data_IF_662768361578
#
_entry.id   IF_662768361578
#
_cell.length_a   1.000
_cell.length_b   1.000
_cell.length_c   1.000
_cell.angle_alpha   90.00
_cell.angle_beta   90.00
_cell.angle_gamma   90.00
#
_symmetry.space_group_name_H-M   'P 1'
#
loop_
_entity.id
_entity.type
_entity.pdbx_description
1 polymer ?
#
# COMPACT_ATOMS: atom_id res chain seq x y z
N UNK A 1 -80.82 -18.46 -55.67
CA UNK A 1 -80.07 -16.79 -55.09
C UNK A 1 -79.01 -17.65 -54.72
N UNK A 2 -77.45 -16.51 -55.07
CA UNK A 2 -76.38 -16.97 -54.78
C UNK A 2 -75.95 -17.40 -53.26
N UNK A 3 -74.83 -18.69 -53.61
CA UNK A 3 -74.15 -18.47 -52.80
C UNK A 3 -72.60 -19.67 -53.18
N UNK A 4 -71.57 -19.22 -53.76
CA UNK A 4 -70.47 -19.58 -53.74
C UNK A 4 -70.30 -20.02 -52.33
N UNK A 5 -69.08 -20.62 -51.89
CA UNK A 5 -67.58 -20.80 -52.99
C UNK A 5 -66.60 -21.71 -52.05
N UNK A 6 -65.56 -22.92 -53.41
CA UNK A 6 -64.25 -23.15 -52.96
C UNK A 6 -63.94 -23.33 -51.46
N UNK A 7 -63.43 -24.48 -51.49
CA UNK A 7 -62.53 -25.46 -52.11
C UNK A 7 -60.94 -24.90 -51.26
N UNK A 8 -60.60 -26.21 -50.67
CA UNK A 8 -59.19 -26.09 -50.40
C UNK A 8 -58.99 -27.29 -49.29
N UNK A 9 -58.51 -28.68 -48.91
CA UNK A 9 -57.87 -29.28 -49.63
C UNK A 9 -56.24 -29.27 -47.99
N UNK A 10 -56.65 -30.09 -47.37
CA UNK A 10 -55.56 -30.63 -46.68
C UNK A 10 -54.35 -31.11 -47.47
N UNK A 11 -52.78 -30.89 -47.12
CA UNK A 11 -51.94 -31.64 -47.64
C UNK A 11 -50.88 -31.74 -46.11
N UNK A 12 -50.56 -32.98 -45.94
CA UNK A 12 -49.40 -33.08 -45.02
C UNK A 12 -48.04 -33.13 -45.97
N UNK A 13 -47.15 -32.01 -45.26
CA UNK A 13 -45.54 -32.36 -46.06
C UNK A 13 -44.86 -32.56 -44.29
N UNK A 14 -43.88 -33.57 -44.42
CA UNK A 14 -43.05 -33.87 -43.57
C UNK A 14 -41.63 -33.19 -43.49
N UNK A 15 -40.88 -33.72 -42.41
CA UNK A 15 -39.53 -33.46 -42.55
C UNK A 15 -38.41 -32.35 -43.29
N UNK A 16 -37.99 -32.03 -42.47
CA UNK A 16 -36.21 -31.78 -43.01
C UNK A 16 -35.67 -31.49 -41.73
N UNK A 17 -34.35 -32.84 -41.24
CA UNK A 17 -34.01 -31.95 -40.15
C UNK A 17 -32.69 -31.65 -40.71
N UNK A 18 -32.17 -30.66 -40.20
CA UNK A 18 -30.80 -30.11 -40.76
C UNK A 18 -29.94 -30.03 -39.56
N UNK A 19 -28.56 -30.78 -39.56
CA UNK A 19 -27.57 -30.68 -39.46
C UNK A 19 -26.58 -29.66 -39.94
N UNK A 20 -25.55 -29.49 -38.14
CA UNK A 20 -23.88 -28.74 -38.90
C UNK A 20 -23.87 -26.80 -38.88
N UNK A 21 -23.44 -26.93 -38.14
CA UNK A 21 -22.97 -25.28 -38.15
C UNK A 21 -21.72 -25.14 -36.91
N UNK A 22 -20.58 -25.61 -37.27
CA UNK A 22 -20.11 -25.39 -35.87
C UNK A 22 -19.48 -24.08 -36.31
N UNK A 23 -19.77 -23.28 -34.94
CA UNK A 23 -19.11 -21.64 -35.10
C UNK A 23 -17.38 -21.60 -34.59
N UNK A 24 -16.82 -21.71 -35.78
CA UNK A 24 -15.16 -21.36 -35.02
C UNK A 24 -15.19 -19.74 -34.34
N UNK A 25 -14.92 -20.36 -33.01
CA UNK A 25 -14.72 -19.08 -32.00
C UNK A 25 -13.45 -18.00 -32.90
N UNK A 26 -13.86 -16.56 -33.29
CA UNK A 26 -12.79 -15.76 -33.73
C UNK A 26 -11.93 -15.41 -32.40
N UNK A 27 -11.13 -15.57 -32.28
CA UNK A 27 -10.00 -15.76 -31.69
C UNK A 27 -9.80 -13.82 -31.23
N UNK A 28 -9.79 -13.58 -30.01
CA UNK A 28 -9.67 -11.88 -29.83
C UNK A 28 -8.35 -11.82 -29.95
N UNK A 29 -7.31 -10.72 -31.21
CA UNK A 29 -6.14 -10.63 -30.45
C UNK A 29 -5.88 -10.55 -28.90
N UNK A 30 -4.86 -11.32 -28.29
CA UNK A 30 -4.24 -11.40 -27.37
C UNK A 30 -3.88 -10.09 -26.95
N UNK A 31 -4.48 -9.33 -25.89
CA UNK A 31 -3.99 -8.08 -25.21
C UNK A 31 -2.36 -8.71 -25.04
N UNK A 32 -1.16 -7.17 -25.75
CA UNK A 32 0.06 -7.84 -25.51
C UNK A 32 0.19 -7.35 -24.36
N UNK A 33 0.88 -9.07 -23.51
CA UNK A 33 1.32 -9.50 -22.09
C UNK A 33 2.22 -8.16 -21.95
N UNK A 34 2.10 -7.82 -20.62
CA UNK A 34 2.81 -6.54 -20.16
C UNK A 34 4.12 -6.55 -20.55
N UNK A 35 4.99 -6.03 -20.85
CA UNK A 35 6.26 -6.07 -21.03
C UNK A 35 7.02 -6.65 -19.66
N UNK A 36 7.72 -7.92 -19.72
CA UNK A 36 8.33 -8.16 -18.15
C UNK A 36 9.10 -7.24 -17.33
N UNK A 37 8.60 -6.80 -16.11
CA UNK A 37 9.57 -6.41 -15.94
C UNK A 37 11.05 -7.11 -15.55
N UNK A 38 12.18 -6.06 -15.71
CA UNK A 38 13.59 -7.02 -15.48
C UNK A 38 13.15 -8.04 -13.83
N UNK A 39 13.31 -8.92 -14.26
CA UNK A 39 13.62 -10.38 -12.45
C UNK A 39 14.54 -10.87 -13.05
N UNK A 40 15.68 -9.98 -11.53
CA UNK A 40 17.00 -10.63 -11.45
C UNK A 40 16.85 -11.17 -10.12
N UNK A 41 17.98 -12.51 -10.27
CA UNK A 41 18.25 -12.81 -8.40
C UNK A 41 20.05 -12.19 -8.18
N UNK A 42 20.36 -10.89 -8.19
CA UNK A 42 21.66 -10.96 -7.55
C UNK A 42 21.77 -11.43 -5.92
N UNK A 43 23.19 -11.86 -6.22
CA UNK A 43 23.64 -12.32 -4.71
C UNK A 43 23.86 -11.38 -3.48
N UNK A 44 23.31 -11.85 -2.45
CA UNK A 44 23.36 -11.13 -1.58
C UNK A 44 25.03 -10.73 -0.39
N UNK A 45 24.88 -9.77 -0.05
CA UNK A 45 26.07 -10.03 0.50
C UNK A 45 25.97 -9.46 2.00
N UNK A 46 27.07 -9.42 3.02
CA UNK A 46 26.61 -9.22 4.29
C UNK A 46 27.41 -7.72 4.42
N UNK A 47 26.25 -6.59 4.48
CA UNK A 47 27.14 -5.31 4.27
C UNK A 47 27.64 -5.16 6.14
N UNK A 48 27.14 -5.36 7.10
CA UNK A 48 28.08 -5.63 8.07
C UNK A 48 26.79 -6.35 9.50
N UNK A 49 27.35 -6.57 10.59
CA UNK A 49 26.44 -7.19 11.68
C UNK A 49 26.48 -6.21 12.47
N UNK A 50 25.08 -6.32 13.29
CA UNK A 50 24.80 -5.59 14.59
C UNK A 50 26.02 -6.05 15.59
N UNK A 51 26.46 -5.38 16.29
CA UNK A 51 27.49 -5.87 17.70
C UNK A 51 26.35 -5.93 18.89
N UNK A 52 25.69 -4.95 19.15
CA UNK A 52 24.58 -4.92 20.30
C UNK A 52 23.74 -5.60 20.43
N UNK A 53 23.96 -6.87 21.68
CA UNK A 53 22.91 -8.16 22.00
C UNK A 53 21.19 -7.57 22.27
N UNK A 54 21.31 -6.27 22.68
CA UNK A 54 19.99 -5.45 23.02
C UNK A 54 19.59 -5.59 21.31
N UNK A 55 19.80 -5.38 20.24
CA UNK A 55 19.40 -5.38 19.18
C UNK A 55 18.80 -6.77 18.89
N UNK A 56 17.97 -7.10 18.67
CA UNK A 56 18.12 -9.13 18.12
C UNK A 56 17.04 -9.11 17.29
N UNK A 57 15.79 -7.92 17.07
CA UNK A 57 14.70 -7.97 16.25
C UNK A 57 14.84 -6.64 15.22
N UNK A 58 15.19 -6.27 14.00
CA UNK A 58 15.10 -5.29 13.54
C UNK A 58 13.84 -4.52 13.04
N UNK A 59 12.78 -3.95 13.39
CA UNK A 59 11.86 -3.73 12.91
C UNK A 59 11.88 -2.55 11.83
N UNK A 60 12.99 -1.71 12.04
CA UNK A 60 13.27 -1.08 10.64
C UNK A 60 14.68 -0.50 10.60
N UNK A 61 14.63 -0.05 9.90
CA UNK A 61 16.41 0.44 9.29
C UNK A 61 16.06 1.83 8.12
N UNK A 62 16.64 2.76 8.94
CA UNK A 62 16.42 4.10 7.76
C UNK A 62 17.81 4.84 8.27
N UNK A 63 18.48 5.76 6.90
CA UNK A 63 19.36 6.61 7.00
C UNK A 63 18.86 7.62 8.03
N UNK A 64 20.08 8.24 8.75
CA UNK A 64 20.13 9.56 9.52
C UNK A 64 20.66 10.81 8.22
N UNK A 65 19.92 11.95 9.19
CA UNK A 65 19.59 13.14 8.09
C UNK A 65 20.85 13.68 8.88
N UNK A 66 20.58 14.24 10.49
CA UNK A 66 22.03 14.29 10.56
C UNK A 66 23.11 14.02 11.01
N UNK A 67 23.13 12.71 10.94
CA UNK A 67 24.24 11.47 11.26
C UNK A 67 24.01 11.02 9.97
N UNK A 68 24.68 11.30 8.67
CA UNK A 68 24.78 10.63 7.48
C UNK A 68 25.78 8.95 7.31
N UNK A 69 26.22 8.76 8.40
CA UNK A 69 27.16 7.54 8.57
C UNK A 69 26.57 6.61 9.31
N UNK A 70 25.21 6.78 10.00
CA UNK A 70 24.65 6.11 10.69
C UNK A 70 23.29 5.48 10.10
N UNK A 71 23.19 4.12 10.31
CA UNK A 71 21.23 3.75 10.15
C UNK A 71 20.71 3.35 12.12
N UNK A 72 19.38 4.26 11.76
CA UNK A 72 18.45 4.19 12.26
C UNK A 72 17.78 3.15 12.50
N UNK A 73 18.13 2.35 13.40
CA UNK A 73 17.16 1.01 13.30
C UNK A 73 16.18 0.82 15.08
N UNK A 74 15.26 -0.35 15.40
CA UNK A 74 14.84 -0.32 16.67
C UNK A 74 14.74 -1.80 16.85
N UNK A 75 14.78 -2.05 18.03
CA UNK A 75 14.32 -3.44 18.82
C UNK A 75 13.23 -3.32 18.70
N UNK A 76 12.30 -4.71 17.44
CA UNK A 76 10.25 -4.38 17.91
C UNK A 76 9.77 -5.51 18.96
N UNK A 77 10.77 -5.79 19.71
CA UNK A 77 10.21 -6.60 20.62
C UNK A 77 10.27 -5.88 22.26
N UNK A 78 11.59 -5.00 22.17
CA UNK A 78 11.88 -4.43 23.70
C UNK A 78 11.70 -2.86 23.16
N UNK A 79 11.10 -2.45 22.10
CA UNK A 79 10.77 -0.81 22.33
C UNK A 79 12.13 -0.26 22.43
N UNK A 80 13.46 -0.25 21.76
CA UNK A 80 14.76 0.56 21.97
C UNK A 80 15.16 0.84 20.67
N UNK A 81 15.46 2.28 20.47
CA UNK A 81 15.98 2.71 19.00
C UNK A 81 17.46 2.63 19.12
N UNK A 82 17.78 2.57 18.38
CA UNK A 82 19.55 2.31 17.82
C UNK A 82 19.99 3.07 16.69
N UNK A 83 21.24 3.84 17.03
CA UNK A 83 21.97 4.19 16.03
C UNK A 83 23.04 3.33 15.55
N UNK A 84 23.13 2.91 14.45
CA UNK A 84 24.58 2.20 14.11
C UNK A 84 24.84 2.35 13.13
N UNK A 85 26.08 2.23 13.36
CA UNK A 85 27.25 3.25 12.03
C UNK A 85 27.66 1.73 10.88
N UNK A 86 28.13 1.82 9.38
CA UNK A 86 28.23 1.30 9.21
C UNK A 86 29.07 -0.17 9.05
N UNK A 87 30.13 0.08 10.00
CA UNK A 87 30.76 -0.74 10.55
C UNK A 87 29.80 -2.29 11.43
N UNK A 88 28.46 -1.76 12.13
CA UNK A 88 27.66 -2.75 13.03
C UNK A 88 27.86 -1.83 14.38
N UNK A 89 29.01 -0.89 14.50
CA UNK A 89 28.79 -0.98 15.76
C UNK A 89 27.98 0.23 16.68
N UNK A 90 27.19 -0.21 17.90
CA UNK A 90 26.01 1.14 18.01
C UNK A 90 26.91 1.90 18.52
N UNK A 91 26.09 3.13 18.04
CA UNK A 91 26.87 4.82 18.34
C UNK A 91 25.98 5.35 19.74
N UNK A 92 24.32 4.89 19.72
CA UNK A 92 23.68 4.99 20.61
C UNK A 92 22.76 4.55 21.01
N UNK A 93 21.96 4.45 21.83
CA UNK A 93 20.61 3.96 21.90
C UNK A 93 19.53 4.73 22.87
N UNK A 94 18.81 4.47 22.24
CA UNK A 94 17.28 5.47 22.98
C UNK A 94 15.94 4.66 23.53
N UNK A 95 15.62 5.32 24.23
CA UNK A 95 14.35 5.15 25.10
C UNK A 95 13.64 6.43 24.55
N UNK A 96 12.70 6.14 24.51
CA UNK A 96 11.06 7.03 24.15
C UNK A 96 10.16 6.97 25.34
N UNK A 97 10.40 7.80 26.23
CA UNK A 97 9.18 7.31 27.69
C UNK A 97 7.96 7.94 26.90
N UNK A 98 6.78 7.57 27.02
CA UNK A 98 5.32 7.94 26.56
C UNK A 98 4.84 7.25 24.87
N UNK A 99 6.38 6.50 24.30
CA UNK A 99 5.99 5.99 23.22
C UNK A 99 5.54 4.41 23.78
N UNK A 100 4.66 3.71 23.07
CA UNK A 100 4.64 2.19 23.09
C UNK A 100 4.11 1.39 21.88
N UNK A 101 4.64 0.49 22.05
CA UNK A 101 3.73 -0.75 20.96
C UNK A 101 4.66 -0.25 19.46
N UNK A 102 5.41 0.82 19.10
CA UNK A 102 6.24 0.98 17.54
C UNK A 102 7.18 0.00 17.24
N UNK A 103 6.91 -0.47 15.93
CA UNK A 103 7.80 -1.67 15.50
C UNK A 103 8.37 -1.39 13.97
N UNK A 104 7.84 0.03 13.74
CA UNK A 104 8.67 0.63 12.67
C UNK A 104 9.04 2.16 12.82
N UNK A 105 10.05 2.79 11.65
CA UNK A 105 10.48 3.85 11.80
C UNK A 105 10.73 4.58 10.35
N UNK A 106 10.64 5.63 10.25
CA UNK A 106 10.80 6.46 9.06
C UNK A 106 12.06 7.74 9.72
N UNK A 107 12.56 8.32 8.44
CA UNK A 107 13.30 9.30 8.55
C UNK A 107 13.09 10.45 7.61
N UNK A 108 12.93 11.53 7.67
CA UNK A 108 12.43 12.62 7.00
C UNK A 108 13.21 14.34 7.38
N UNK A 109 13.11 14.91 6.80
CA UNK A 109 13.52 16.45 7.12
C UNK A 109 12.39 16.80 7.41
N UNK A 110 12.42 17.55 9.19
CA UNK A 110 11.10 18.05 9.79
C UNK A 110 11.12 19.67 9.05
N UNK A 111 10.50 20.49 9.81
CA UNK A 111 10.47 21.95 10.03
C UNK A 111 11.78 22.51 9.85
N UNK A 112 12.16 23.09 8.88
CA UNK A 112 13.49 24.22 9.24
C UNK A 112 14.52 22.98 8.36
N UNK A 113 14.25 21.87 8.28
CA UNK A 113 15.40 21.14 7.32
C UNK A 113 16.16 19.72 8.55
N UNK A 114 15.26 20.29 9.35
CA UNK A 114 16.19 19.31 10.77
C UNK A 114 15.74 17.49 10.54
N UNK A 115 16.50 16.82 10.94
CA UNK A 115 16.46 15.33 10.72
C UNK A 115 15.36 15.19 11.54
N UNK A 116 14.31 14.19 11.13
CA UNK A 116 13.21 13.78 12.52
C UNK A 116 12.55 12.44 12.25
N UNK A 117 12.75 11.61 13.72
CA UNK A 117 12.08 10.37 13.23
C UNK A 117 10.61 9.44 13.70
N UNK A 118 10.20 9.46 12.42
CA UNK A 118 8.65 8.91 13.28
C UNK A 118 8.19 7.44 13.40
N UNK A 119 7.92 7.45 14.53
CA UNK A 119 7.65 5.82 14.62
C UNK A 119 6.56 5.30 14.64
N UNK A 120 5.93 4.52 14.69
CA UNK A 120 4.58 3.79 14.47
C UNK A 120 4.34 2.73 14.78
N UNK A 121 2.94 2.22 15.36
CA UNK A 121 2.78 0.74 15.43
C UNK A 121 1.82 0.07 14.53
N UNK A 122 2.78 -0.43 12.98
CA UNK A 122 1.40 -1.35 11.73
C UNK A 122 1.12 -2.69 12.47
N UNK A 123 1.38 -3.01 13.90
CA UNK A 123 0.83 -4.10 13.86
C UNK A 123 -1.00 -4.55 14.19
N UNK A 124 -0.88 -5.52 14.20
CA UNK A 124 -2.48 -5.49 14.29
C UNK A 124 -3.88 -5.11 14.99
N UNK A 125 -2.63 -5.07 16.78
CA UNK A 125 -2.96 -4.67 17.54
C UNK A 125 -3.32 -2.76 17.99
N UNK A 126 -2.33 -2.21 17.34
CA UNK A 126 -1.94 -0.93 16.74
C UNK A 126 -3.17 -0.58 15.10
N UNK A 127 -3.56 -1.43 15.03
CA UNK A 127 -5.04 -1.31 13.83
C UNK A 127 -6.54 -1.74 14.55
N UNK A 128 -6.09 -1.68 15.79
CA UNK A 128 -7.78 -2.81 16.57
C UNK A 128 -8.37 -0.88 17.02
N UNK A 129 -8.06 0.20 16.23
CA UNK A 129 -8.98 1.20 16.79
C UNK A 129 -8.98 2.04 15.57
N UNK A 130 -9.31 1.65 14.54
CA UNK A 130 -9.24 2.70 13.39
C UNK A 130 -7.99 3.69 12.91
N UNK A 131 -7.46 3.78 14.03
CA UNK A 131 -6.45 4.53 14.51
C UNK A 131 -5.15 4.19 14.35
N UNK A 132 -4.03 4.57 13.63
CA UNK A 132 -2.60 3.80 13.86
C UNK A 132 -1.91 4.95 14.85
N UNK A 133 -1.18 5.10 15.45
CA UNK A 133 -0.87 5.65 16.59
C UNK A 133 0.84 6.27 16.18
N UNK A 134 1.26 7.69 15.76
CA UNK A 134 2.36 7.95 15.47
C UNK A 134 3.24 8.94 16.62
N UNK A 135 4.88 8.65 16.34
CA UNK A 135 5.29 9.56 17.13
C UNK A 135 6.07 10.08 16.46
N UNK A 136 6.44 11.57 16.46
CA UNK A 136 7.32 12.74 16.08
C UNK A 136 8.27 12.98 17.32
N UNK A 137 9.36 12.60 16.81
CA UNK A 137 11.15 12.68 17.55
C UNK A 137 11.97 13.10 16.80
N UNK A 138 12.36 14.59 17.18
CA UNK A 138 13.47 14.98 16.63
C UNK A 138 14.64 13.96 16.35
N UNK A 139 15.52 14.08 15.67
CA UNK A 139 16.77 13.16 15.29
C UNK A 139 17.99 13.87 16.13
N UNK A 140 18.47 13.26 17.14
CA UNK A 140 19.17 13.99 18.01
C UNK A 140 20.41 14.69 17.70
N UNK A 141 21.12 15.81 17.64
CA UNK A 141 22.07 16.62 17.23
C UNK A 141 23.43 15.66 17.59
N UNK A 142 23.38 15.02 19.16
CA UNK A 142 24.09 14.44 19.56
C UNK A 142 23.76 12.70 19.55
N UNK A 143 24.91 11.95 19.18
CA UNK A 143 24.70 10.32 19.77
C UNK A 143 25.25 10.06 20.89
N UNK A 144 24.64 10.03 22.00
CA UNK A 144 25.05 9.45 23.45
C UNK A 144 23.07 8.86 23.75
N UNK A 145 23.65 7.46 24.58
CA UNK A 145 22.39 6.97 25.00
C UNK A 145 21.86 8.24 25.92
N UNK A 146 20.04 7.88 25.67
CA UNK A 146 18.90 8.97 26.07
C UNK A 146 18.25 8.90 26.03
N UNK A 147 17.18 9.31 26.74
CA UNK A 147 15.27 9.20 26.82
C UNK A 147 15.53 10.63 25.42
N UNK A 148 14.70 9.89 24.57
CA UNK A 148 14.22 11.49 23.44
C UNK A 148 12.40 11.67 23.90
N UNK A 149 12.15 13.00 23.48
CA UNK A 149 10.77 13.20 23.75
C UNK A 149 10.10 12.76 22.21
N UNK A 150 9.02 12.42 22.83
CA UNK A 150 8.24 12.28 21.72
C UNK A 150 6.69 12.85 21.22
N UNK A 151 6.29 13.69 20.13
CA UNK A 151 4.63 13.98 20.37
C UNK A 151 4.32 12.99 19.50
N UNK A 152 2.58 12.82 20.08
CA UNK A 152 1.94 11.57 19.95
C UNK A 152 1.11 12.43 18.63
N UNK A 153 0.87 11.41 18.03
CA UNK A 153 -0.70 11.81 16.72
C UNK A 153 -1.22 10.76 16.01
N UNK A 154 -2.49 11.08 16.21
CA UNK A 154 -3.51 10.12 15.59
C UNK A 154 -3.54 10.52 14.03
N UNK A 155 -3.73 8.90 13.58
CA UNK A 155 -3.83 8.74 11.98
C UNK A 155 -4.88 8.04 11.78
N UNK A 156 -6.31 8.32 10.85
CA UNK A 156 -6.64 7.17 10.65
C UNK A 156 -6.66 7.25 8.97
N UNK A 157 -7.08 5.49 8.77
CA UNK A 157 -7.60 5.26 7.52
C UNK A 157 -8.63 5.84 6.45
N UNK A 158 -9.03 6.08 5.68
CA UNK A 158 -10.49 6.79 5.08
C UNK A 158 -11.42 5.40 5.12
N UNK A 159 -11.05 4.06 4.72
CA UNK A 159 -11.90 2.91 5.03
C UNK A 159 -11.48 1.73 5.61
N UNK A 160 -11.39 2.01 7.24
CA UNK A 160 -11.05 1.39 8.30
C UNK A 160 -9.69 0.52 8.30
N UNK A 161 -9.44 0.40 9.75
CA UNK A 161 -8.36 -0.32 10.11
C UNK A 161 -7.38 -1.00 9.11
N UNK A 162 -6.20 -1.10 8.79
CA UNK A 162 -5.64 -1.70 8.00
C UNK A 162 -4.31 -2.11 8.88
N UNK A 163 -3.56 -3.31 8.89
CA UNK A 163 -2.07 -3.75 9.23
C UNK A 163 -1.68 -2.92 8.21
N UNK A 164 -0.38 -2.40 8.58
CA UNK A 164 0.59 -2.07 7.91
C UNK A 164 2.09 -2.87 7.54
N UNK A 165 2.74 -2.40 6.58
CA UNK A 165 4.08 -3.19 6.41
C UNK A 165 4.88 -2.20 6.18
N UNK A 166 4.47 -1.24 6.05
CA UNK A 166 6.11 0.28 5.89
C UNK A 166 5.21 1.34 6.30
N UNK A 167 6.52 2.64 6.93
CA UNK A 167 5.96 3.62 7.08
C UNK A 167 7.41 4.23 6.33
N UNK A 168 6.67 5.07 5.28
CA UNK A 168 7.98 5.88 4.08
C UNK A 168 8.10 6.91 4.20
N UNK A 169 9.36 7.51 4.22
CA UNK A 169 9.70 8.65 3.92
C UNK A 169 10.12 9.38 2.75
N UNK A 170 9.38 10.33 2.36
CA UNK A 170 9.56 11.08 0.85
C UNK A 170 10.87 11.90 1.08
N UNK A 171 11.93 11.84 0.64
CA UNK A 171 12.68 12.90 0.76
C UNK A 171 12.59 14.13 -0.47
N UNK A 172 12.04 14.46 -1.35
CA UNK A 172 11.10 15.70 -1.42
C UNK A 172 10.05 16.31 -1.65
N UNK A 173 9.33 15.20 -1.01
CA UNK A 173 7.86 15.71 -0.29
C UNK A 173 8.28 16.33 0.69
N UNK A 174 8.95 15.52 1.88
CA UNK A 174 8.91 15.90 3.24
C UNK A 174 7.92 14.59 3.86
N UNK A 175 7.39 13.87 3.09
CA UNK A 175 5.82 13.54 3.38
C UNK A 175 6.23 12.20 3.86
N UNK A 176 5.20 11.80 4.25
CA UNK A 176 5.23 10.00 5.17
C UNK A 176 3.82 9.42 4.07
N UNK A 177 4.47 8.33 4.18
CA UNK A 177 3.37 7.14 3.65
C UNK A 177 3.30 6.32 4.22
N UNK A 178 2.07 5.43 4.15
CA UNK A 178 1.65 4.77 5.00
C UNK A 178 1.55 3.07 3.52
N UNK A 179 2.31 2.07 3.96
CA UNK A 179 1.69 1.00 2.77
C UNK A 179 0.88 -0.32 3.85
N UNK A 180 -0.17 -0.72 3.23
CA UNK A 180 -0.32 -1.72 3.99
C UNK A 180 -0.03 -3.44 3.72
N UNK A 181 -0.47 -3.89 4.72
CA UNK A 181 -0.01 -5.46 4.66
C UNK A 181 -0.62 -7.03 3.98
N UNK A 182 -1.04 -6.75 3.04
CA UNK A 182 -1.50 -8.32 2.69
C UNK A 182 -0.89 -9.42 1.63
N UNK A 183 -0.87 -10.31 1.78
CA UNK A 183 -0.40 -11.48 1.27
C UNK A 183 -0.09 -11.19 -0.54
N UNK A 184 -0.92 -10.47 -1.51
CA UNK A 184 -1.48 -10.48 -2.69
C UNK A 184 -1.51 -9.08 -3.46
N UNK A 185 -1.67 -7.99 -2.13
CA UNK A 185 -2.16 -6.80 -2.38
C UNK A 185 -1.57 -5.99 -1.41
N UNK A 186 -1.28 -4.62 -1.80
CA UNK A 186 -0.84 -3.37 -1.04
C UNK A 186 -1.75 -2.31 -1.38
N UNK A 187 -1.78 -1.21 -0.33
CA UNK A 187 -2.23 0.13 -0.64
C UNK A 187 -1.35 0.92 -0.03
N UNK A 188 -1.52 2.22 -0.65
CA UNK A 188 0.00 3.40 -0.32
C UNK A 188 -1.05 3.90 -0.19
N UNK A 189 -1.06 5.23 1.22
CA UNK A 189 -1.59 5.84 1.97
C UNK A 189 -1.00 7.21 2.25
N UNK A 190 -1.29 8.34 1.76
CA UNK A 190 0.12 9.32 2.18
C UNK A 190 -0.60 10.10 3.72
N UNK A 191 -0.17 10.75 4.81
CA UNK A 191 -0.62 11.40 5.62
C UNK A 191 -0.53 12.73 5.52
N UNK A 192 -1.25 13.74 5.74
CA UNK A 192 -1.69 15.37 5.64
C UNK A 192 0.10 15.86 6.05
N UNK A 193 0.21 17.09 4.98
CA UNK A 193 1.49 17.38 4.78
C UNK A 193 1.92 18.20 6.03
N UNK A 194 0.94 18.19 6.91
CA UNK A 194 0.88 19.19 8.38
C UNK A 194 0.12 18.13 8.90
N UNK A 195 0.84 17.64 10.43
CA UNK A 195 0.43 16.82 11.72
C UNK A 195 -0.38 17.89 12.58
N UNK A 196 -1.86 17.30 12.84
CA UNK A 196 -2.10 17.89 14.17
C UNK A 196 -2.34 17.41 15.39
N UNK A 197 -2.07 18.34 16.54
CA UNK A 197 -1.39 17.07 17.59
C UNK A 197 -3.11 16.95 18.29
N UNK A 198 -4.49 17.53 18.02
CA UNK A 198 -5.26 17.69 18.55
C UNK A 198 -6.74 17.22 17.98
N UNK A 199 -6.17 16.60 16.91
CA UNK A 199 -7.08 16.36 15.37
C UNK A 199 -6.72 14.66 15.58
N UNK A 200 -7.68 13.91 14.85
CA UNK A 200 -7.33 12.74 13.96
C UNK A 200 -7.02 12.79 12.63
N UNK A 201 -5.62 12.64 12.01
CA UNK A 201 -4.94 13.10 10.75
C UNK A 201 -5.66 12.05 10.12
N UNK A 202 -6.39 12.65 9.00
CA UNK A 202 -7.44 11.36 7.96
C UNK A 202 -6.22 11.46 6.76
N UNK A 203 -5.51 9.83 6.42
CA UNK A 203 -4.90 9.12 5.45
C UNK A 203 -5.63 9.33 4.06
N UNK A 204 -5.04 9.97 2.76
CA UNK A 204 -5.63 9.77 1.75
C UNK A 204 -4.74 9.26 0.89
N UNK A 205 -6.13 7.88 0.09
CA UNK A 205 -5.69 6.70 -0.63
C UNK A 205 -4.91 7.18 -1.59
N UNK A 206 -3.91 6.72 -2.18
CA UNK A 206 -2.94 6.94 -3.30
C UNK A 206 -2.94 6.15 -4.56
N UNK A 207 -2.91 4.72 -4.17
CA UNK A 207 -2.95 3.94 -5.16
C UNK A 207 -3.23 2.31 -4.36
N UNK A 208 -3.41 1.23 -5.37
CA UNK A 208 -3.64 -0.13 -5.17
C UNK A 208 -2.24 -0.46 -5.67
N UNK A 209 -1.30 -1.34 -5.22
CA UNK A 209 -0.25 -2.14 -5.50
C UNK A 209 -0.74 -3.59 -6.06
N UNK A 210 -0.77 -4.11 -6.88
CA UNK A 210 -1.16 -5.97 -7.36
C UNK A 210 -0.04 -6.63 -6.35
N UNK A 211 0.17 -6.29 -5.71
CA UNK A 211 0.99 -7.04 -4.88
C UNK A 211 1.38 -6.98 -3.27
N UNK A 212 1.70 -7.44 -2.69
CA UNK A 212 1.59 -8.00 -1.00
C UNK A 212 3.12 -6.89 -0.86
N UNK A 213 3.24 -6.28 0.22
CA UNK A 213 4.13 -5.46 0.71
C UNK A 213 4.99 -5.66 2.12
N UNK A 214 5.62 -6.17 2.78
CA UNK A 214 6.21 -6.25 4.35
C UNK A 214 6.78 -5.06 4.66
N UNK A 215 7.96 -4.22 3.73
CA UNK A 215 8.81 -3.01 4.15
C UNK A 215 8.79 -2.30 2.98
N UNK A 216 9.50 -1.04 3.65
CA UNK A 216 10.33 -0.38 2.14
C UNK A 216 10.97 0.19 2.47
N UNK A 217 11.49 1.61 1.90
CA UNK A 217 12.26 2.66 2.02
C UNK A 217 12.00 3.67 0.31
N UNK A 218 12.23 5.22 0.48
CA UNK A 218 12.21 5.88 -0.35
C UNK A 218 14.61 6.03 -0.69
N UNK A 219 14.38 6.00 -1.67
CA UNK A 219 15.71 6.61 -2.21
C UNK A 219 16.33 8.26 -2.17
N UNK A 220 17.01 8.36 -2.26
CA UNK A 220 17.61 9.69 -2.52
C UNK A 220 17.20 10.55 -3.71
N UNK A 221 16.63 9.77 -4.72
CA UNK A 221 16.70 10.27 -6.09
C UNK A 221 15.09 9.62 -6.32
N UNK A 222 14.35 9.49 -5.45
CA UNK A 222 13.05 9.75 -5.40
C UNK A 222 12.10 7.97 -5.54
N UNK A 223 13.13 7.52 -6.01
CA UNK A 223 13.16 5.82 -6.12
C UNK A 223 11.90 5.30 -5.22
N UNK A 224 10.88 4.03 -4.91
CA UNK A 224 10.30 3.87 -3.84
C UNK A 224 10.93 2.09 -4.42
N UNK A 225 11.72 1.42 -3.23
CA UNK A 225 12.11 0.02 -3.00
C UNK A 225 11.11 -0.45 -1.85
N UNK A 226 10.62 -1.62 -2.57
CA UNK A 226 9.10 -2.37 -1.48
C UNK A 226 9.72 -3.57 -1.57
N UNK A 227 9.90 -4.35 0.37
CA UNK A 227 10.55 -5.50 0.31
C UNK A 227 8.82 -6.66 0.05
N UNK A 228 8.91 -7.24 -0.75
CA UNK A 228 7.72 -8.70 -0.78
C UNK A 228 7.76 -9.69 0.33
N UNK A 229 7.57 -11.10 -0.37
CA UNK A 229 8.02 -12.18 0.62
C UNK A 229 9.33 -12.65 0.29
N UNK A 230 9.42 -12.98 -0.73
CA UNK A 230 10.53 -13.33 -1.58
C UNK A 230 11.47 -12.56 -2.71
N UNK A 231 10.91 -11.33 -2.97
CA UNK A 231 11.53 -10.00 -3.18
C UNK A 231 11.32 -8.77 -2.84
N UNK A 232 12.26 -8.30 -4.10
CA UNK A 232 12.42 -6.27 -3.84
C UNK A 232 12.34 -5.80 -5.50
N UNK A 233 11.36 -5.08 -4.97
CA UNK A 233 10.35 -4.32 -5.91
C UNK A 233 11.15 -2.55 -6.19
N UNK A 234 11.09 -2.23 -7.07
CA UNK A 234 11.68 -1.01 -7.11
C UNK A 234 10.64 -0.31 -8.50
N UNK A 235 10.39 1.17 -7.77
CA UNK A 235 8.92 1.95 -8.76
C UNK A 235 9.75 3.03 -9.04
N UNK A 236 10.00 3.77 -10.11
CA UNK A 236 10.27 5.32 -10.82
C UNK A 236 10.31 5.80 -9.26
N UNK A 237 8.92 6.08 -8.78
CA UNK A 237 8.23 7.05 -7.58
C UNK A 237 7.08 6.38 -7.11
N UNK A 238 6.70 6.62 -5.85
CA UNK A 238 5.33 6.28 -4.80
C UNK A 238 4.22 6.02 -6.23
N UNK A 239 4.15 7.11 -7.00
CA UNK A 239 3.12 7.12 -7.88
C UNK A 239 3.69 6.31 -9.16
N UNK A 240 4.30 5.87 -9.34
CA UNK A 240 4.57 5.33 -10.77
C UNK A 240 4.59 3.79 -11.00
N UNK A 241 5.17 3.45 -12.32
CA UNK A 241 5.22 1.83 -12.32
C UNK A 241 6.97 1.14 -11.81
N UNK A 242 6.79 -0.11 -11.54
CA UNK A 242 7.36 -1.20 -11.12
C UNK A 242 8.46 -1.27 -12.47
N UNK A 243 10.08 -0.51 -12.06
CA UNK A 243 11.22 -0.86 -12.79
C UNK A 243 11.93 -2.09 -12.73
N UNK A 244 11.56 -3.21 -11.61
CA UNK A 244 12.41 -3.86 -11.67
C UNK A 244 12.01 -4.28 -10.36
N UNK A 245 12.54 -6.04 -10.15
CA UNK A 245 11.74 -7.18 -9.14
C UNK A 245 13.53 -7.89 -9.18
N UNK A 246 13.73 -7.67 -8.03
CA UNK A 246 14.76 -8.28 -7.37
C UNK A 246 14.49 -9.90 -6.78
N UNK A 247 15.00 -11.04 -7.22
CA UNK A 247 14.45 -12.52 -6.27
C UNK A 247 15.95 -12.70 -5.12
N UNK A 248 15.46 -12.84 -4.10
CA UNK A 248 16.14 -12.90 -3.17
C UNK A 248 15.75 -13.72 -1.78
N UNK A 249 16.83 -14.59 -1.16
CA UNK A 249 16.97 -15.28 -0.05
C UNK A 249 16.56 -15.10 1.40
N UNK A 250 16.73 -13.68 1.15
CA UNK A 250 17.34 -12.65 2.29
C UNK A 250 16.06 -12.71 3.07
N UNK A 251 16.05 -12.92 4.72
CA UNK A 251 15.08 -12.83 5.46
C UNK A 251 14.89 -11.04 5.89
N UNK A 252 14.23 -11.12 6.37
CA UNK A 252 13.73 -9.89 6.80
C UNK A 252 12.75 -8.95 6.35
N UNK A 253 12.00 -7.50 6.76
CA UNK A 253 10.86 -6.81 6.46
C UNK A 253 12.14 -5.47 6.53
N UNK A 254 12.47 -5.20 7.37
CA UNK A 254 13.28 -3.99 7.87
C UNK A 254 13.88 -4.11 6.39
N UNK A 255 13.91 -2.60 5.53
CA UNK A 255 15.07 -2.60 4.05
C UNK A 255 15.41 -1.10 4.34
N UNK A 256 16.61 -0.44 3.83
CA UNK A 256 16.67 0.58 3.69
C UNK A 256 17.24 0.80 2.28
N UNK A 257 17.64 1.96 1.12
CA UNK A 257 18.10 2.12 0.61
C UNK A 257 19.42 2.81 0.85
N UNK A 258 20.96 2.20 0.36
CA UNK A 258 21.82 2.70 0.25
C UNK A 258 22.31 4.31 -0.30
N UNK A 259 22.84 4.98 0.54
CA UNK A 259 23.05 6.69 0.11
C UNK A 259 23.54 6.46 -1.61
N UNK A 260 24.30 6.00 -2.03
CA UNK A 260 25.01 5.57 -3.11
C UNK A 260 23.32 5.53 -4.30
N UNK A 261 22.39 4.79 -3.94
CA UNK A 261 21.49 4.53 -4.43
C UNK A 261 21.11 3.37 -4.80
N UNK A 262 22.69 2.57 -5.12
CA UNK A 262 22.68 1.58 -6.03
C UNK A 262 23.11 0.06 -4.89
N UNK A 263 22.12 0.06 -4.24
CA UNK A 263 22.19 -0.94 -3.11
C UNK A 263 21.06 -0.70 -2.07
N UNK A 264 20.16 -1.91 -1.92
CA UNK A 264 18.90 -2.23 -1.18
C UNK A 264 19.66 -3.15 0.27
N UNK A 265 19.44 -2.50 1.43
CA UNK A 265 19.90 -2.80 2.71
C UNK A 265 19.12 -4.02 3.56
N UNK A 266 18.44 -4.76 3.44
CA UNK A 266 17.93 -6.17 4.87
C UNK A 266 18.25 -6.35 5.96
N UNK A 267 17.55 -5.86 6.90
CA UNK A 267 18.30 -6.58 8.00
C UNK A 267 17.35 -7.98 8.51
N UNK A 268 18.30 -8.68 8.84
CA UNK A 268 17.63 -9.98 8.98
C UNK A 268 17.82 -10.31 10.87
N UNK A 269 17.15 -10.39 11.70
CA UNK A 269 16.90 -10.66 13.11
C UNK A 269 18.04 -11.70 13.27
N UNK A 270 18.27 -12.03 14.68
CA UNK A 270 19.53 -12.75 15.28
C UNK A 270 19.74 -12.09 16.54
N UNK A 271 20.71 -13.00 17.53
CA UNK A 271 21.50 -12.38 18.69
C UNK A 271 22.53 -11.51 18.01
N UNK A 272 22.79 -11.43 16.75
CA UNK A 272 23.51 -10.17 16.46
C UNK A 272 23.26 -10.19 14.63
N UNK A 273 22.14 -9.37 14.41
CA UNK A 273 21.30 -8.81 13.03
C UNK A 273 22.44 -8.98 12.10
N UNK A 274 21.66 -8.81 10.98
CA UNK A 274 22.59 -8.95 9.62
C UNK A 274 22.41 -8.19 9.12
N UNK A 275 22.93 -7.12 8.29
CA UNK A 275 22.25 -6.50 7.04
C UNK A 275 22.94 -6.81 5.95
N UNK A 276 21.87 -7.30 5.12
CA UNK A 276 22.64 -7.93 3.75
C UNK A 276 22.57 -6.59 2.50
N UNK A 277 23.42 -6.63 2.05
CA UNK A 277 23.28 -5.60 0.71
C UNK A 277 23.00 -6.34 -0.79
N UNK A 278 22.11 -6.06 -1.57
CA UNK A 278 21.73 -6.16 -2.71
C UNK A 278 21.82 -5.27 -3.67
N UNK A 279 22.38 -5.47 -4.47
CA UNK A 279 22.90 -4.43 -6.09
C UNK A 279 21.43 -4.17 -6.48
N UNK A 280 21.08 -2.91 -6.60
CA UNK A 280 19.91 -2.36 -7.68
C UNK A 280 20.57 -2.19 -9.10
N UNK A 281 20.20 -2.59 -9.94
CA UNK A 281 20.05 -2.31 -11.36
C UNK A 281 20.20 -0.74 -11.73
N UNK A 282 21.14 -0.30 -12.77
CA UNK A 282 21.18 0.91 -13.00
C UNK A 282 19.88 1.43 -14.18
N UNK A 283 19.16 0.19 -14.77
CA UNK A 283 18.29 0.55 -15.31
C UNK A 283 16.83 1.52 -14.73
N UNK A 284 16.86 1.46 -13.45
CA UNK A 284 15.93 2.48 -12.73
C UNK A 284 16.25 4.01 -12.31
N UNK A 285 17.66 4.09 -12.41
CA UNK A 285 17.71 5.30 -12.15
C UNK A 285 17.22 6.83 -13.28
N UNK A 286 16.61 7.79 -12.32
CA UNK A 286 16.05 8.79 -13.61
C UNK A 286 17.99 9.22 -14.16
N UNK A 287 17.69 9.85 -15.45
CA UNK A 287 18.81 10.14 -16.60
C UNK A 287 19.33 11.34 -15.47
N UNK A 288 20.35 11.16 -14.89
CA UNK A 288 21.37 12.76 -14.37
C UNK A 288 21.58 13.24 -15.69
N UNK A 289 20.80 14.55 -15.57
CA UNK A 289 20.77 15.49 -16.84
C UNK A 289 21.33 15.93 -17.06
N UNK A 290 22.42 16.34 -18.02
CA UNK A 290 23.89 17.45 -17.77
C UNK A 290 22.71 18.56 -18.70
N UNK A 291 23.05 19.55 -17.86
CA UNK A 291 22.57 20.75 -18.73
C UNK A 291 22.49 21.89 -17.18
N UNK A 292 23.55 23.01 -17.39
CA UNK A 292 23.33 24.13 -16.47
C UNK A 292 22.38 24.92 -17.71
N UNK A 293 21.73 25.41 -16.70
CA UNK A 293 20.80 26.13 -17.01
C UNK A 293 20.53 27.31 -15.45
N UNK A 294 20.45 28.43 -15.95
CA UNK A 294 20.56 29.67 -15.01
C UNK A 294 19.15 29.57 -14.38
N UNK A 295 18.79 29.49 -13.40
CA UNK A 295 17.33 29.52 -12.17
C UNK A 295 16.39 30.66 -12.63
N UNK A 296 15.50 30.54 -12.95
CA UNK A 296 14.44 31.41 -13.56
C UNK A 296 13.60 31.09 -12.71
N UNK A 297 13.05 32.28 -12.01
CA UNK A 297 11.61 33.21 -11.54
C UNK A 297 10.72 32.17 -10.68
N UNK A 298 10.97 32.30 -9.28
CA UNK A 298 9.20 32.09 -8.70
C UNK A 298 8.17 32.49 -9.70
N UNK A 299 7.16 31.28 -10.08
CA UNK A 299 5.86 31.54 -10.43
C UNK A 299 4.81 30.48 -9.80
N UNK A 300 4.40 31.28 -9.51
CA UNK A 300 3.31 30.75 -8.11
C UNK A 300 2.22 29.95 -9.05
N UNK A 301 2.14 28.31 -8.30
CA UNK A 301 1.45 28.01 -8.86
C UNK A 301 -0.21 28.60 -9.12
N UNK A 302 -0.90 28.48 -9.93
CA UNK A 302 -2.25 28.52 -9.77
C UNK A 302 -3.47 27.86 -8.95
N UNK A 303 -4.01 28.29 -8.57
CA UNK A 303 -5.48 27.47 -7.51
C UNK A 303 -5.52 26.26 -8.34
N UNK A 304 -5.29 25.32 -7.49
CA UNK A 304 -5.94 23.90 -8.41
C UNK A 304 -7.23 23.61 -8.21
N UNK A 305 -8.12 23.88 -8.74
CA UNK A 305 -9.54 23.89 -8.97
C UNK A 305 -10.44 23.34 -8.55
N UNK A 306 -11.62 23.33 -7.34
CA UNK A 306 -12.35 23.42 -6.70
C UNK A 306 -12.34 21.46 -6.92
N UNK A 307 -11.92 20.49 -5.81
CA UNK A 307 -12.05 19.39 -6.30
C UNK A 307 -13.70 18.83 -5.15
N UNK A 308 -14.64 18.56 -6.32
CA UNK A 308 -16.03 18.71 -6.06
C UNK A 308 -16.39 17.04 -5.80
N UNK A 309 -16.09 16.42 -4.78
CA UNK A 309 -16.43 15.29 -3.95
C UNK A 309 -17.52 14.71 -5.31
N UNK A 310 -17.65 13.13 -5.47
CA UNK A 310 -18.25 12.31 -6.63
C UNK A 310 -19.66 12.35 -5.26
N UNK A 311 -20.70 12.59 -5.97
CA UNK A 311 -22.09 12.28 -4.88
C UNK A 311 -22.11 10.61 -5.30
N UNK A 312 -22.17 10.54 -4.11
CA UNK A 312 -21.52 8.69 -3.84
C UNK A 312 -23.08 8.23 -4.62
N UNK A 313 -22.91 7.38 -6.11
CA UNK A 313 -24.18 6.62 -6.51
C UNK A 313 -24.20 5.17 -5.50
N UNK A 314 -25.47 5.09 -5.06
CA UNK A 314 -26.03 4.05 -4.45
C UNK A 314 -25.32 2.61 -5.15
N UNK A 315 -25.20 1.31 -4.67
CA UNK A 315 -24.83 0.46 -5.19
C UNK A 315 -26.85 -0.19 -5.80
N UNK A 316 -26.57 -0.05 -7.42
CA UNK A 316 -27.84 -0.42 -8.09
C UNK A 316 -27.97 -0.12 -9.07
N UNK A 317 -27.75 -0.36 -10.56
CA UNK A 317 -28.08 0.10 -11.74
C UNK A 317 -29.40 -0.41 -11.89
N UNK A 318 -29.74 -0.23 -13.15
CA UNK A 318 -31.47 -0.30 -13.84
C UNK A 318 -31.67 -1.97 -13.87
N UNK A 319 -31.37 -2.86 -13.27
CA UNK A 319 -31.74 -4.14 -12.64
C UNK A 319 -31.81 -4.25 -11.54
N UNK A 320 -32.16 -3.55 -10.76
CA UNK A 320 -32.45 -3.64 -9.39
C UNK A 320 -33.52 -3.21 -9.00
N UNK A 321 -34.60 -2.73 -9.74
CA UNK A 321 -35.73 -2.06 -9.23
C UNK A 321 -36.84 -3.01 -9.82
N UNK A 322 -36.62 -4.16 -10.61
CA UNK A 322 -37.52 -4.89 -10.87
C UNK A 322 -37.75 -6.25 -9.74
N UNK A 323 -36.65 -6.77 -9.23
CA UNK A 323 -36.75 -7.40 -8.24
C UNK A 323 -37.27 -6.98 -6.83
N UNK A 324 -37.40 -6.03 -6.44
CA UNK A 324 -38.26 -5.52 -5.71
C UNK A 324 -39.87 -5.17 -5.88
N UNK A 325 -40.21 -4.67 -7.32
CA UNK A 325 -41.71 -4.98 -8.16
C UNK A 325 -42.27 -6.44 -7.90
N UNK A 326 -41.25 -7.52 -7.51
CA UNK A 326 -41.44 -9.05 -7.96
C UNK A 326 -42.19 -9.53 -6.43
N UNK A 327 -41.18 -9.24 -5.32
CA UNK A 327 -41.26 -9.25 -3.83
C UNK A 327 -42.55 -8.82 -3.39
N UNK A 328 -42.57 -7.35 -3.71
CA UNK A 328 -44.54 -7.00 -3.35
C UNK A 328 -45.34 -7.41 -4.11
N UNK A 329 -45.28 -7.85 -5.52
CA UNK A 329 -46.98 -8.77 -6.17
C UNK A 329 -46.82 -9.79 -5.61
N UNK A 330 -45.82 -10.58 -4.86
CA UNK A 330 -45.78 -12.02 -4.15
C UNK A 330 -46.28 -11.89 -2.93
N UNK A 331 -46.42 -10.77 -2.16
CA UNK A 331 -46.95 -10.49 -1.15
C UNK A 331 -47.93 -10.25 -0.91
N UNK A 332 -48.60 -9.42 -1.85
CA UNK A 332 -50.16 -8.87 -1.88
C UNK A 332 -50.90 -10.54 -2.43
N UNK A 333 -50.55 -11.19 -3.63
CA UNK A 333 -50.49 -12.56 -3.77
C UNK A 333 -51.22 -13.04 -2.56
N UNK A 334 -49.66 -13.69 -1.88
CA UNK A 334 -49.97 -14.52 -0.78
C UNK A 334 -50.58 -13.78 0.24
N UNK A 335 -51.10 -12.23 0.44
CA UNK A 335 -51.28 -12.17 1.81
C UNK A 335 -53.16 -12.21 1.36
N UNK A 336 -53.71 -12.19 -0.15
CA UNK A 336 -54.98 -12.56 -0.41
C UNK A 336 -55.24 -13.92 -0.26
N UNK A 337 -54.89 -14.57 -0.56
CA UNK A 337 -54.61 -16.07 -0.61
C UNK A 337 -54.98 -16.39 1.29
N UNK A 338 -54.25 -15.64 1.96
CA UNK A 338 -54.15 -16.05 3.46
C UNK A 338 -55.46 -15.76 4.37
N UNK A 339 -55.88 -14.61 3.31
CA UNK A 339 -57.30 -13.99 4.36
C UNK A 339 -58.53 -14.43 3.78
N UNK A 340 -58.66 -14.96 2.69
CA UNK A 340 -59.56 -15.53 2.04
C UNK A 340 -59.32 -17.04 2.69
N UNK A 341 -58.58 -18.18 3.02
CA UNK A 341 -58.54 -19.22 3.50
C UNK A 341 -59.17 -19.44 4.81
N UNK A 342 -58.91 -17.97 5.35
CA UNK A 342 -59.58 -17.63 6.92
C UNK A 342 -60.74 -17.31 7.03
N UNK A 343 -61.26 -16.78 6.13
CA UNK A 343 -62.69 -16.27 6.46
C UNK A 343 -63.38 -17.30 5.69
N UNK A 344 -62.84 -18.44 5.30
CA UNK A 344 -63.88 -19.89 4.83
C UNK A 344 -63.89 -20.72 6.06
N UNK A 345 -63.12 -20.85 7.37
CA UNK A 345 -63.08 -21.52 8.38
C UNK A 345 -63.91 -20.47 9.58
N UNK A 346 -64.61 -19.37 9.08
CA UNK A 346 -65.96 -18.87 10.31
C UNK A 346 -67.09 -19.18 10.02
N UNK A 347 -67.54 -20.16 8.56
CA UNK A 347 -68.56 -20.16 8.61
C UNK A 347 -68.89 -21.87 8.52
N UNK A 348 -68.41 -22.50 8.91
CA UNK A 348 -68.91 -24.10 9.05
C UNK A 348 -69.04 -23.87 10.74
#
# INVERSE_FOLDING_TARGET
MRSGTSGAVLRSGALAVSVAGLVTAVEAPAAAAPDPVPTSSPQASVAFRASDARLSDPGALARGIAHPDVWWTLDARKGRLFAVGDDGRTKASFTVPGARGWDTLAVVKGDGGAGTLYLADLTPAGAKHDTLTLYKVPEPARLADAALTARKYLVAYPDGAHAAGAILGDPAEQRLYVVTRTASAASVYALPAALGSRVVNRLTRVRRLPFGVRGGAFASDGRVVLRGTGDVRVLAGIRDKVTQVLRTGAKGDAIAVAPDGRRVLIAEAGARPRVFALPLGDAARPKAGGGSGTPAGHAASDPIADYRAPKASLPGGVLGTGSLAGLALLGVVGGGFYLRGRRRRVRD
#
